data_IF_562924754574
#
_entry.id   IF_562924754574
#
_cell.length_a   1.000
_cell.length_b   1.000
_cell.length_c   1.000
_cell.angle_alpha   90.00
_cell.angle_beta   90.00
_cell.angle_gamma   90.00
#
_symmetry.space_group_name_H-M   'P 1'
#
loop_
_entity.id
_entity.type
_entity.pdbx_description
1 polymer ?
#
# COMPACT_ATOMS: atom_id res chain seq x y z
N UNK A 1 -16.77 10.68 -14.04
CA UNK A 1 -15.41 10.82 -14.41
C UNK A 1 -15.00 9.39 -15.43
N UNK A 2 -14.30 10.39 -16.10
CA UNK A 2 -14.08 9.88 -17.53
C UNK A 2 -13.29 8.28 -17.78
N UNK A 3 -13.90 7.29 -17.83
CA UNK A 3 -13.80 5.76 -18.33
C UNK A 3 -12.00 5.74 -19.36
N UNK A 4 -11.53 6.42 -19.03
CA UNK A 4 -9.84 6.45 -19.26
C UNK A 4 -9.08 4.97 -19.90
N UNK A 5 -9.60 4.39 -20.48
CA UNK A 5 -8.69 2.57 -20.60
C UNK A 5 -7.52 3.12 -21.27
N UNK A 6 -6.52 2.44 -20.54
CA UNK A 6 -4.98 1.99 -21.11
C UNK A 6 -5.03 0.91 -22.03
N UNK A 7 -4.13 1.13 -22.97
CA UNK A 7 -3.97 0.32 -24.65
C UNK A 7 -2.74 0.36 -24.31
N UNK A 8 -2.20 -1.27 -24.82
CA UNK A 8 -1.32 -1.73 -25.46
C UNK A 8 -1.48 -2.11 -26.81
N UNK A 9 -0.76 -2.44 -27.88
CA UNK A 9 -1.05 -3.25 -29.27
C UNK A 9 -1.68 -4.32 -29.08
N UNK A 10 -1.57 -4.91 -28.15
CA UNK A 10 -2.92 -6.11 -28.13
C UNK A 10 -3.48 -6.39 -27.04
N UNK A 11 -3.98 -5.46 -26.10
CA UNK A 11 -4.73 -5.27 -24.98
C UNK A 11 -5.44 -4.00 -24.60
N UNK A 12 -6.19 -4.30 -24.02
CA UNK A 12 -7.05 -2.37 -23.40
C UNK A 12 -7.32 -3.41 -22.18
N UNK A 13 -6.87 -1.86 -21.01
CA UNK A 13 -7.75 -2.65 -20.14
C UNK A 13 -8.01 -1.29 -18.62
N UNK A 14 -8.87 -1.55 -17.84
CA UNK A 14 -9.04 -0.47 -17.16
C UNK A 14 -9.73 -1.18 -15.22
N UNK A 15 -8.13 -1.17 -14.96
CA UNK A 15 -8.35 -2.46 -13.44
C UNK A 15 -7.94 -1.88 -12.87
N UNK A 16 -9.05 -0.87 -12.01
CA UNK A 16 -8.94 -0.49 -10.63
C UNK A 16 -9.64 -2.02 -9.90
N UNK A 17 -8.80 -1.32 -8.75
CA UNK A 17 -8.95 -1.62 -7.24
C UNK A 17 -9.21 -1.08 -6.16
N UNK A 18 -10.26 -1.40 -5.03
CA UNK A 18 -10.19 -1.06 -3.97
C UNK A 18 -9.72 -1.75 -2.91
N UNK A 19 -9.19 -0.94 -2.31
CA UNK A 19 -7.93 -1.99 -1.39
C UNK A 19 -8.04 -1.64 0.24
N UNK A 20 -8.29 -2.64 1.11
CA UNK A 20 -8.36 -1.93 2.68
C UNK A 20 -7.52 -2.76 2.94
N UNK A 21 -6.52 -2.75 3.97
CA UNK A 21 -6.00 -2.79 5.28
C UNK A 21 -5.49 -2.59 6.24
N UNK A 22 -5.18 -2.89 7.11
CA UNK A 22 -4.74 -2.91 8.74
C UNK A 22 -3.88 -3.51 8.98
N UNK A 23 -3.26 -3.01 9.82
CA UNK A 23 -2.24 -3.28 11.03
C UNK A 23 -2.38 -4.06 11.48
N UNK A 24 -1.74 -5.45 11.95
CA UNK A 24 -1.94 -6.36 12.83
C UNK A 24 -2.07 -5.60 13.95
N UNK A 25 -2.88 -6.04 14.92
CA UNK A 25 -3.48 -5.98 15.98
C UNK A 25 -3.46 -4.27 16.03
N UNK A 26 -4.61 -4.27 14.96
CA UNK A 26 -4.91 -2.32 14.53
C UNK A 26 -4.56 -1.56 15.76
N UNK A 27 -3.21 -1.22 15.67
CA UNK A 27 -2.68 -0.52 16.40
C UNK A 27 -2.55 0.95 16.08
N UNK A 28 -3.76 1.47 16.52
CA UNK A 28 -4.45 2.88 16.51
C UNK A 28 -2.83 4.27 16.33
N UNK A 29 -2.33 4.35 17.58
CA UNK A 29 -0.86 4.84 17.68
C UNK A 29 -0.22 5.10 16.31
N UNK A 30 0.42 3.94 15.68
CA UNK A 30 1.31 4.09 14.58
C UNK A 30 0.78 4.87 13.13
N UNK A 31 -0.90 4.99 13.10
CA UNK A 31 -0.95 5.83 12.12
C UNK A 31 -1.49 6.62 12.16
N UNK A 32 -1.36 7.76 13.79
CA UNK A 32 -1.89 8.84 13.82
C UNK A 32 -0.06 9.28 14.25
N UNK A 33 0.99 8.69 14.59
CA UNK A 33 2.27 9.16 14.40
C UNK A 33 2.98 9.60 13.02
N UNK A 34 2.71 8.19 12.53
CA UNK A 34 3.81 8.00 11.44
C UNK A 34 2.84 8.31 9.85
N UNK A 35 1.74 8.79 10.05
CA UNK A 35 0.65 8.89 9.08
C UNK A 35 1.71 9.70 7.96
N UNK A 36 2.17 10.86 7.58
CA UNK A 36 2.66 11.06 6.61
C UNK A 36 3.97 10.72 6.03
N UNK A 37 5.00 9.52 7.00
CA UNK A 37 5.72 8.68 6.41
C UNK A 37 5.17 7.78 5.63
N UNK A 38 4.36 6.89 6.57
CA UNK A 38 3.34 5.59 5.79
C UNK A 38 2.55 5.91 4.31
N UNK A 39 2.41 7.32 4.35
CA UNK A 39 1.76 7.81 2.86
C UNK A 39 2.53 8.20 1.67
N UNK A 40 4.26 8.55 2.55
CA UNK A 40 5.62 8.17 1.60
C UNK A 40 5.63 6.96 0.94
N UNK A 41 5.79 6.04 2.44
CA UNK A 41 6.76 4.59 1.77
C UNK A 41 5.64 4.16 0.80
N UNK A 42 4.29 4.19 1.15
CA UNK A 42 2.93 3.20 0.19
C UNK A 42 3.54 3.80 -0.83
N UNK A 43 3.68 5.25 -1.34
CA UNK A 43 3.80 5.94 -2.73
C UNK A 43 4.71 5.65 -3.41
N UNK A 44 5.95 5.73 -2.56
CA UNK A 44 7.45 5.41 -3.11
C UNK A 44 6.75 3.56 -3.67
N UNK A 45 6.44 2.92 -2.94
CA UNK A 45 5.97 1.36 -3.31
C UNK A 45 5.02 1.10 -4.44
N UNK A 46 4.21 1.92 -4.60
CA UNK A 46 3.23 1.44 -5.46
C UNK A 46 4.32 2.25 -6.80
N UNK A 47 4.71 3.00 -6.66
CA UNK A 47 5.34 4.27 -7.86
C UNK A 47 6.35 2.81 -8.27
N UNK A 48 7.33 2.09 -7.49
CA UNK A 48 8.67 1.09 -7.78
C UNK A 48 7.76 -0.40 -8.72
N UNK A 49 6.39 -0.36 -8.09
CA UNK A 49 5.67 -1.46 -9.04
C UNK A 49 4.84 -0.77 -10.04
N UNK A 50 4.99 -0.13 -10.45
CA UNK A 50 4.33 0.99 -11.78
C UNK A 50 2.55 0.82 -11.38
N UNK A 51 2.33 0.63 -10.18
CA UNK A 51 0.83 0.78 -9.73
C UNK A 51 0.47 2.66 -9.38
N UNK A 52 -0.62 2.79 -10.21
CA UNK A 52 -0.77 4.01 -9.81
C UNK A 52 -2.22 4.44 -8.73
N UNK A 53 -2.07 4.86 -7.86
CA UNK A 53 -2.83 5.37 -7.06
C UNK A 53 -4.14 6.42 -7.54
N UNK A 54 -5.15 6.25 -7.65
CA UNK A 54 -6.17 7.33 -8.02
C UNK A 54 -6.40 8.33 -7.01
N UNK A 55 -6.78 6.96 -5.41
CA UNK A 55 -7.51 7.87 -4.24
C UNK A 55 -6.68 6.95 -2.98
N UNK A 56 -6.26 7.91 -1.96
CA UNK A 56 -5.84 6.95 -0.61
C UNK A 56 -6.42 7.86 0.72
N UNK A 57 -6.82 7.08 1.42
CA UNK A 57 -7.49 7.79 2.45
C UNK A 57 -6.59 6.46 3.59
N UNK A 58 -5.86 7.49 5.08
CA UNK A 58 -5.44 6.88 5.68
C UNK A 58 -6.43 6.78 6.91
N UNK A 59 -6.82 5.93 7.64
CA UNK A 59 -8.00 5.80 8.68
C UNK A 59 -7.04 5.68 9.88
N UNK A 60 -7.23 6.15 11.17
CA UNK A 60 -6.63 5.87 12.35
C UNK A 60 -6.30 4.57 12.14
N UNK A 61 -6.60 3.88 12.20
CA UNK A 61 -7.13 1.81 12.04
C UNK A 61 -6.81 1.35 11.26
N UNK A 62 -6.88 1.11 9.67
CA UNK A 62 -6.86 0.97 8.82
C UNK A 62 -6.51 2.10 7.69
N UNK A 63 -6.03 1.40 6.21
CA UNK A 63 -6.01 2.47 4.99
C UNK A 63 -6.72 2.04 4.15
N UNK A 64 -7.67 2.67 3.50
CA UNK A 64 -8.42 2.76 1.96
C UNK A 64 -7.35 3.26 0.48
N UNK A 65 -7.04 2.42 -0.03
CA UNK A 65 -6.63 3.14 -1.32
C UNK A 65 -7.75 2.55 -2.35
N UNK A 66 -7.70 3.24 -3.37
CA UNK A 66 -7.99 3.15 -5.10
C UNK A 66 -6.87 2.91 -5.63
N UNK A 67 -6.12 1.93 -6.51
CA UNK A 67 -5.42 1.63 -7.09
C UNK A 67 -5.43 1.26 -8.73
N UNK A 68 -5.23 1.62 -9.57
CA UNK A 68 -5.19 0.92 -10.74
C UNK A 68 -3.62 0.19 -11.55
N UNK A 69 -3.81 -1.29 -11.12
CA UNK A 69 -3.23 -2.36 -11.01
C UNK A 69 -2.74 -2.95 -12.55
N UNK A 70 -1.48 -2.58 -13.43
CA UNK A 70 -1.56 -3.66 -14.48
C UNK A 70 -2.43 -4.82 -14.54
N UNK A 71 -2.96 -5.41 -15.56
CA UNK A 71 -3.20 -6.55 -15.31
C UNK A 71 -2.48 -7.77 -15.81
N UNK A 72 -0.61 -7.37 -15.77
CA UNK A 72 0.24 -8.36 -16.05
C UNK A 72 0.72 -8.93 -13.68
N UNK A 73 0.57 -7.84 -13.95
CA UNK A 73 1.13 -7.68 -11.68
C UNK A 73 -0.39 -8.70 -11.51
N UNK A 74 -0.21 -9.54 -10.37
CA UNK A 74 -1.35 -10.14 -9.72
C UNK A 74 -1.17 -8.93 -8.30
N UNK A 75 -2.58 -9.26 -8.54
CA UNK A 75 -3.66 -7.96 -6.60
C UNK A 75 -2.28 -8.98 -5.47
N UNK A 76 -2.63 -10.16 -5.57
CA UNK A 76 -2.10 -10.74 -4.70
C UNK A 76 -0.63 -10.52 -4.14
N UNK A 77 0.15 -10.57 -5.19
CA UNK A 77 1.65 -10.52 -5.08
C UNK A 77 1.69 -9.07 -4.66
N UNK A 78 1.16 -8.28 -5.46
CA UNK A 78 1.02 -6.70 -5.52
C UNK A 78 0.79 -6.43 -3.77
N UNK A 79 -0.14 -7.03 -3.18
CA UNK A 79 -0.84 -6.80 -1.55
C UNK A 79 0.55 -7.69 -0.95
N UNK A 80 1.26 -8.30 -0.96
CA UNK A 80 1.92 -9.19 -0.32
C UNK A 80 3.19 -8.33 -0.43
N UNK A 81 3.95 -8.02 -1.20
CA UNK A 81 4.63 -6.83 -1.92
C UNK A 81 4.66 -5.78 -0.55
N UNK A 82 3.11 -4.79 -1.03
CA UNK A 82 2.80 -3.98 -0.17
C UNK A 82 3.15 -4.02 1.36
N UNK A 83 2.51 -4.59 1.69
CA UNK A 83 2.63 -4.68 3.42
C UNK A 83 3.57 -5.58 3.80
N UNK A 84 4.19 -6.33 3.06
CA UNK A 84 6.00 -6.91 3.58
C UNK A 84 7.13 -5.67 3.81
N UNK A 85 6.74 -5.21 2.68
CA UNK A 85 8.01 -3.90 2.32
C UNK A 85 7.42 -2.76 3.21
N UNK A 86 6.55 -2.44 3.35
CA UNK A 86 6.19 -1.08 4.19
C UNK A 86 6.31 -1.21 5.55
N UNK A 87 6.15 -2.77 6.02
CA UNK A 87 6.58 -3.17 7.27
C UNK A 87 8.06 -3.22 7.89
N UNK A 88 8.61 -3.28 6.81
CA UNK A 88 10.04 -3.43 6.74
C UNK A 88 10.48 -1.78 7.13
N UNK A 89 10.28 -1.34 5.91
CA UNK A 89 10.58 0.53 6.00
C UNK A 89 10.49 0.87 7.03
N UNK A 90 9.00 0.82 7.87
CA UNK A 90 8.44 1.45 9.08
C UNK A 90 9.57 1.27 10.06
N UNK A 91 10.05 -0.46 10.17
CA UNK A 91 10.55 -0.50 11.19
C UNK A 91 12.65 -0.22 11.16
N UNK A 92 12.83 0.03 9.71
CA UNK A 92 13.94 0.41 9.62
C UNK A 92 14.18 1.98 9.93
N UNK A 93 13.55 2.58 9.84
CA UNK A 93 12.88 3.89 9.78
C UNK A 93 12.74 4.46 11.70
N UNK A 94 11.88 3.59 12.02
CA UNK A 94 11.40 3.90 13.29
C UNK A 94 12.12 2.21 14.17
N UNK A 95 13.00 2.42 14.31
CA UNK A 95 14.13 1.30 15.49
C UNK A 95 13.51 1.03 16.78
N UNK A 96 12.50 1.83 17.63
CA UNK A 96 11.59 1.93 18.63
C UNK A 96 10.82 0.73 18.42
N UNK A 97 9.60 1.01 17.21
CA UNK A 97 8.83 0.11 16.37
C UNK A 97 8.88 -1.06 16.71
N UNK A 98 10.74 -1.68 16.11
CA UNK A 98 10.86 -2.98 15.80
C UNK A 98 11.65 -3.68 17.31
N UNK A 99 11.67 -2.92 18.23
CA UNK A 99 11.55 -3.67 19.50
C UNK A 99 10.63 -3.70 20.35
N UNK A 100 9.36 -3.12 20.49
CA UNK A 100 8.08 -2.84 21.05
C UNK A 100 7.49 -4.01 20.24
N UNK A 101 7.12 -4.13 18.77
CA UNK A 101 6.72 -5.38 18.09
C UNK A 101 7.35 -6.36 17.38
N UNK A 102 8.30 -6.77 17.91
CA UNK A 102 9.47 -7.58 17.99
C UNK A 102 8.62 -8.93 16.67
N UNK A 103 7.46 -9.35 17.03
CA UNK A 103 6.91 -10.67 16.14
C UNK A 103 6.50 -10.05 15.00
N UNK A 104 7.66 -10.40 13.65
CA UNK A 104 7.76 -10.08 12.45
C UNK A 104 6.51 -10.93 12.03
N UNK A 105 5.74 -11.77 12.54
CA UNK A 105 4.73 -12.45 11.73
C UNK A 105 3.71 -11.82 11.31
N UNK A 106 3.28 -12.08 9.51
CA UNK A 106 2.18 -11.23 9.31
C UNK A 106 1.10 -12.49 8.88
#
# INVERSE_FOLDING_TARGET
MANQSNSLAHMKWLCKYHIVFMLKYRRKTIYNQYRKDLREMLQILCRCKGVEIIEGHLMPDHAHILVSIPPKLSVSSFMGNLKGKSSIMLYEQFGELKYKYRNREF
#
